data_IF_102029527669
#
_entry.id   IF_102029527669
#
_cell.length_a   1.000
_cell.length_b   1.000
_cell.length_c   1.000
_cell.angle_alpha   90.00
_cell.angle_beta   90.00
_cell.angle_gamma   90.00
#
_symmetry.space_group_name_H-M   'P 1'
#
loop_
_entity.id
_entity.type
_entity.pdbx_description
1 polymer ?
#
# COMPACT_ATOMS: atom_id res chain seq x y z
N UNK A 1 -90.32 18.71 -41.15
CA UNK A 1 -89.09 19.87 -40.32
C UNK A 1 -89.92 20.40 -39.81
N UNK A 2 -89.78 20.08 -38.10
CA UNK A 2 -90.48 20.26 -37.19
C UNK A 2 -91.13 19.83 -36.14
N UNK A 3 -90.39 19.07 -35.34
CA UNK A 3 -90.63 17.43 -34.49
C UNK A 3 -91.29 18.29 -32.85
N UNK A 4 -92.21 18.21 -32.30
CA UNK A 4 -92.74 19.00 -31.10
C UNK A 4 -92.16 18.54 -29.74
N UNK A 5 -92.90 19.88 -28.29
CA UNK A 5 -91.93 19.65 -27.57
C UNK A 5 -93.26 19.66 -26.26
N UNK A 6 -93.43 18.58 -25.57
CA UNK A 6 -94.26 18.47 -24.40
C UNK A 6 -94.47 19.95 -23.03
N UNK A 7 -95.05 19.98 -22.59
CA UNK A 7 -95.87 20.46 -21.07
C UNK A 7 -95.09 19.54 -20.29
N UNK A 8 -94.55 19.83 -19.68
CA UNK A 8 -94.69 19.30 -17.96
C UNK A 8 -94.39 20.41 -16.61
N UNK A 9 -94.93 20.59 -15.26
CA UNK A 9 -94.94 21.64 -14.52
C UNK A 9 -93.82 21.42 -13.18
N UNK A 10 -93.69 22.65 -12.74
CA UNK A 10 -93.69 22.95 -11.05
C UNK A 10 -92.54 21.82 -10.45
N UNK A 11 -91.36 22.02 -9.67
CA UNK A 11 -91.62 22.00 -8.48
C UNK A 11 -90.30 22.85 -7.75
N UNK A 12 -90.97 23.32 -6.88
CA UNK A 12 -90.28 24.03 -5.49
C UNK A 12 -89.02 23.18 -4.92
N UNK A 13 -87.85 23.98 -4.62
CA UNK A 13 -86.49 23.16 -3.71
C UNK A 13 -86.61 24.24 -2.28
N UNK A 14 -86.56 23.37 -1.57
CA UNK A 14 -86.08 24.53 -0.36
C UNK A 14 -84.98 24.51 -0.23
N UNK A 15 -84.16 26.06 0.86
CA UNK A 15 -83.14 25.98 1.23
C UNK A 15 -82.35 25.27 2.24
N UNK A 16 -81.18 24.77 2.08
CA UNK A 16 -80.46 24.08 3.50
C UNK A 16 -79.38 24.99 3.42
N UNK A 17 -78.76 25.14 4.62
CA UNK A 17 -77.84 25.78 4.87
C UNK A 17 -76.43 25.13 4.68
N UNK A 18 -75.50 25.73 4.30
CA UNK A 18 -73.91 25.37 3.83
C UNK A 18 -73.11 25.33 5.35
N UNK A 19 -72.72 24.07 5.50
CA UNK A 19 -71.78 24.39 6.18
C UNK A 19 -70.40 23.93 5.80
N UNK A 20 -69.14 25.26 6.14
CA UNK A 20 -68.25 25.72 5.80
C UNK A 20 -67.44 25.05 6.48
N UNK A 21 -66.58 23.80 5.86
CA UNK A 21 -65.61 23.27 6.98
C UNK A 21 -64.22 23.88 6.11
N UNK A 22 -63.50 24.56 6.56
CA UNK A 22 -62.42 25.36 6.61
C UNK A 22 -61.05 24.24 6.09
N UNK A 23 -60.43 23.89 5.29
CA UNK A 23 -59.20 22.71 5.32
C UNK A 23 -58.12 23.15 6.06
N UNK A 24 -57.96 22.57 7.29
CA UNK A 24 -56.72 22.77 8.28
C UNK A 24 -55.28 21.93 7.45
N UNK A 25 -54.47 22.54 6.66
CA UNK A 25 -53.49 22.78 5.68
C UNK A 25 -52.88 22.25 6.76
N UNK A 26 -52.00 20.41 7.19
CA UNK A 26 -51.26 20.42 7.48
C UNK A 26 -49.77 20.61 6.92
N UNK A 27 -49.20 21.50 7.08
CA UNK A 27 -47.53 21.19 6.79
C UNK A 27 -46.92 20.10 6.92
N UNK A 28 -47.15 19.13 6.25
CA UNK A 28 -45.33 18.06 6.24
C UNK A 28 -44.75 18.56 6.53
N UNK A 29 -44.02 18.73 7.53
CA UNK A 29 -42.58 18.70 7.60
C UNK A 29 -41.61 18.10 7.00
N UNK A 30 -41.75 18.18 5.61
CA UNK A 30 -40.46 17.36 5.12
C UNK A 30 -38.94 17.56 5.63
N UNK A 31 -39.23 16.06 6.86
CA UNK A 31 -37.66 15.98 7.37
C UNK A 31 -36.98 15.55 5.73
N UNK A 32 -36.24 16.13 5.06
CA UNK A 32 -35.43 15.81 3.97
C UNK A 32 -34.64 14.73 4.87
N UNK A 33 -34.90 13.82 3.84
CA UNK A 33 -33.83 12.14 4.58
C UNK A 33 -32.33 12.66 3.74
N UNK A 34 -31.75 13.03 4.87
CA UNK A 34 -30.12 12.91 4.50
C UNK A 34 -29.83 11.67 4.48
N UNK A 35 -29.30 11.67 2.80
CA UNK A 35 -29.05 10.45 2.14
C UNK A 35 -27.58 10.24 3.77
N UNK A 36 -27.07 9.19 4.24
CA UNK A 36 -26.09 8.81 5.23
C UNK A 36 -24.72 9.23 3.39
N UNK A 37 -23.80 9.88 4.66
CA UNK A 37 -22.80 10.43 4.21
C UNK A 37 -22.13 8.98 3.26
N UNK A 38 -21.88 8.90 2.35
CA UNK A 38 -21.51 8.31 1.18
C UNK A 38 -19.89 7.78 2.12
N UNK A 39 -19.37 6.68 2.30
CA UNK A 39 -18.27 5.94 3.26
C UNK A 39 -17.00 6.68 1.78
N UNK A 40 -16.02 7.47 2.22
CA UNK A 40 -14.78 7.91 1.62
C UNK A 40 -14.16 6.80 1.07
N UNK A 41 -14.18 6.52 -0.26
CA UNK A 41 -13.85 5.81 -0.92
C UNK A 41 -11.98 5.93 -1.01
N UNK A 42 -11.03 5.66 -0.72
CA UNK A 42 -9.94 5.48 -1.31
C UNK A 42 -9.35 4.99 -2.87
N UNK A 43 -9.15 5.76 -3.32
CA UNK A 43 -8.76 5.86 -4.86
C UNK A 43 -7.81 5.75 -5.20
N UNK A 44 -6.16 6.42 -4.61
CA UNK A 44 -4.70 6.72 -4.88
C UNK A 44 -3.75 7.15 -3.72
N UNK A 45 -2.81 6.11 -3.50
CA UNK A 45 -1.96 6.26 -3.20
C UNK A 45 -0.35 6.38 -3.64
N UNK A 46 0.10 8.07 -3.36
CA UNK A 46 1.11 8.70 -4.38
C UNK A 46 2.07 8.84 -3.43
N UNK A 47 3.23 9.20 -3.75
CA UNK A 47 4.32 9.67 -2.65
C UNK A 47 5.51 10.68 -3.78
N UNK A 48 6.05 11.98 -2.97
CA UNK A 48 7.00 12.35 -3.62
C UNK A 48 8.07 12.99 -2.66
N UNK A 49 9.01 13.40 -3.27
CA UNK A 49 9.67 14.29 -2.19
C UNK A 49 9.33 15.41 -2.63
N UNK A 50 9.89 16.78 -1.67
CA UNK A 50 9.48 18.10 -1.23
C UNK A 50 10.72 18.96 -0.23
N UNK A 51 11.52 19.12 -0.63
CA UNK A 51 12.41 19.69 -0.01
C UNK A 51 13.74 18.96 1.14
N UNK A 52 12.64 19.11 2.68
CA UNK A 52 13.52 17.72 3.63
C UNK A 52 12.17 17.07 3.74
N UNK A 53 11.13 16.79 2.90
CA UNK A 53 10.15 16.21 3.55
C UNK A 53 9.83 15.11 2.28
N UNK A 54 9.30 13.54 2.52
CA UNK A 54 8.70 12.82 1.77
C UNK A 54 7.12 13.23 1.89
N UNK A 55 6.67 13.20 1.25
CA UNK A 55 4.75 13.28 1.36
C UNK A 55 4.51 12.32 0.72
N UNK A 56 3.65 11.61 1.46
CA UNK A 56 2.57 10.35 0.78
C UNK A 56 1.39 10.88 1.05
N UNK A 57 0.67 10.70 -0.09
CA UNK A 57 -0.81 10.95 -0.35
C UNK A 57 -1.94 10.61 -0.69
N UNK A 58 -3.28 10.20 0.34
CA UNK A 58 -4.23 9.42 0.13
C UNK A 58 -5.26 10.67 -0.15
N UNK A 59 -5.58 9.60 -1.36
CA UNK A 59 -6.79 10.38 -2.78
C UNK A 59 -7.98 10.05 -1.75
N UNK A 60 -9.03 10.84 -1.89
CA UNK A 60 -10.31 9.83 -1.66
C UNK A 60 -11.06 10.19 -2.43
N UNK A 61 -12.41 9.64 -2.75
CA UNK A 61 -13.47 10.42 -3.29
C UNK A 61 -15.16 10.16 -2.18
N UNK A 62 -15.59 11.18 -2.81
CA UNK A 62 -16.72 10.68 -1.66
C UNK A 62 -16.42 11.78 0.00
N UNK A 63 -15.08 12.62 -0.12
CA UNK A 63 -14.83 13.28 1.27
C UNK A 63 -13.69 12.64 1.83
N UNK A 64 -13.63 13.06 2.91
CA UNK A 64 -12.26 12.87 3.92
C UNK A 64 -12.59 11.94 5.55
N UNK A 65 -11.96 10.78 4.79
CA UNK A 65 -12.39 9.70 6.69
C UNK A 65 -12.28 10.88 7.85
N UNK A 66 -13.52 10.77 8.66
CA UNK A 66 -13.81 11.06 10.06
C UNK A 66 -12.42 10.94 10.52
N UNK A 67 -12.18 9.85 10.62
CA UNK A 67 -10.90 9.40 11.60
C UNK A 67 -10.05 9.21 11.06
N UNK A 68 -8.60 9.63 11.29
CA UNK A 68 -7.58 9.07 10.92
C UNK A 68 -6.45 9.24 11.99
N UNK A 69 -5.77 7.80 12.35
CA UNK A 69 -4.75 7.46 13.31
C UNK A 69 -3.32 7.71 12.27
N UNK A 70 -2.23 8.39 12.81
CA UNK A 70 -0.73 7.75 12.14
C UNK A 70 -0.01 7.52 13.59
N UNK A 71 0.35 6.61 13.59
CA UNK A 71 1.20 6.30 14.87
C UNK A 71 2.59 5.51 13.71
N UNK A 72 3.81 5.15 14.85
CA UNK A 72 4.56 4.09 14.60
C UNK A 72 3.95 2.93 15.54
N UNK A 73 4.66 1.93 14.80
CA UNK A 73 4.24 0.85 15.21
C UNK A 73 5.39 -0.39 15.15
N UNK A 74 5.65 -0.98 15.67
CA UNK A 74 6.92 -2.37 15.57
C UNK A 74 6.19 -3.51 14.17
N UNK A 75 5.12 -3.92 14.12
CA UNK A 75 4.25 -4.77 13.83
C UNK A 75 3.12 -4.27 13.02
N UNK A 76 3.16 -4.74 11.78
CA UNK A 76 1.77 -4.36 11.35
C UNK A 76 1.05 -5.89 10.95
N UNK A 77 -0.50 -5.87 11.47
CA UNK A 77 -1.14 -6.41 11.44
C UNK A 77 -2.27 -6.86 10.20
N UNK A 78 -2.66 -7.75 9.40
CA UNK A 78 -3.69 -7.76 8.67
C UNK A 78 -5.26 -7.61 9.36
N UNK A 79 -6.18 -6.52 8.86
CA UNK A 79 -7.71 -6.55 9.43
C UNK A 79 -8.05 -7.43 9.16
N UNK A 80 -9.25 -7.52 10.06
CA UNK A 80 -9.96 -9.03 10.49
C UNK A 80 -9.04 -10.67 10.12
N UNK A 81 -8.11 -10.62 9.64
CA UNK A 81 -7.87 -12.09 9.82
C UNK A 81 -6.00 -12.28 10.80
N UNK A 82 -5.89 -10.98 11.37
CA UNK A 82 -4.39 -11.14 12.08
C UNK A 82 -3.03 -11.44 11.62
N UNK A 83 -2.95 -12.06 10.55
CA UNK A 83 -1.87 -12.29 10.15
C UNK A 83 -0.41 -11.03 10.13
N UNK A 84 0.27 -11.64 10.23
CA UNK A 84 1.48 -10.00 9.92
C UNK A 84 1.78 -9.99 8.75
N UNK A 85 1.80 -8.48 8.42
CA UNK A 85 2.22 -8.03 6.95
C UNK A 85 3.37 -6.91 7.23
N UNK A 86 4.04 -7.69 6.45
CA UNK A 86 5.52 -7.10 6.07
C UNK A 86 5.71 -6.25 5.44
N UNK A 87 6.50 -5.20 5.69
CA UNK A 87 6.89 -3.64 5.38
C UNK A 87 8.50 -3.66 4.86
N UNK A 88 9.04 -3.32 4.14
CA UNK A 88 10.46 -2.91 4.30
C UNK A 88 10.70 -1.63 4.63
N UNK A 89 11.47 -1.83 5.66
CA UNK A 89 12.71 -0.54 6.20
C UNK A 89 12.74 -0.54 7.56
N UNK A 90 13.52 0.60 8.17
CA UNK A 90 14.13 0.37 9.65
C UNK A 90 13.00 1.35 10.76
N UNK A 91 11.90 1.62 10.16
CA UNK A 91 10.83 2.11 10.87
C UNK A 91 9.57 2.06 10.17
N UNK A 92 8.04 1.47 10.67
CA UNK A 92 6.73 1.54 10.17
C UNK A 92 6.06 2.73 10.87
N UNK A 93 5.32 3.15 9.85
CA UNK A 93 4.18 4.09 10.49
C UNK A 93 3.05 3.61 9.75
N UNK A 94 1.90 2.99 10.75
CA UNK A 94 0.74 2.89 10.70
C UNK A 94 -0.52 3.81 10.35
N UNK A 95 -1.08 3.89 8.69
CA UNK A 95 -2.24 5.01 8.62
C UNK A 95 -3.69 4.15 8.49
N UNK A 96 -4.18 4.19 9.92
CA UNK A 96 -5.31 3.86 9.45
C UNK A 96 -6.48 5.31 9.42
N UNK A 97 -7.87 5.49 8.39
CA UNK A 97 -8.52 5.47 8.24
C UNK A 97 -10.25 4.99 8.75
N UNK A 98 -10.85 5.41 9.65
CA UNK A 98 -12.22 4.47 9.98
C UNK A 98 -13.04 5.14 9.15
N UNK A 99 -14.58 4.29 8.86
CA UNK A 99 -15.31 5.09 7.87
C UNK A 99 -14.97 5.57 6.53
N UNK A 100 -13.82 4.24 6.24
CA UNK A 100 -13.22 4.27 4.79
C UNK A 100 -13.18 3.29 4.39
N UNK A 101 -12.92 3.26 3.03
CA UNK A 101 -12.91 2.05 2.08
C UNK A 101 -12.14 2.02 0.78
N UNK A 102 -11.04 0.59 0.53
CA UNK A 102 -10.55 1.03 -0.80
C UNK A 102 -10.80 0.10 -2.03
N UNK A 103 -12.96 -0.19 -1.50
CA UNK A 103 -13.13 -0.85 -2.19
C UNK A 103 -14.35 -0.20 -3.55
N UNK A 104 -14.61 -0.45 -4.67
CA UNK A 104 -16.17 -0.07 -5.21
C UNK A 104 -17.43 -0.77 -4.24
N UNK A 105 -18.47 -0.10 -4.11
CA UNK A 105 -19.87 -0.51 -3.81
C UNK A 105 -20.09 -2.06 -4.56
N UNK A 106 -19.67 -2.28 -5.04
CA UNK A 106 -19.54 -3.11 -5.99
C UNK A 106 -18.67 -4.77 -5.51
N UNK A 107 -17.71 -4.56 -4.45
CA UNK A 107 -16.70 -4.82 -4.13
C UNK A 107 -15.60 -4.97 -5.09
N UNK A 108 -15.15 -4.51 -5.80
CA UNK A 108 -14.02 -4.47 -6.87
C UNK A 108 -12.68 -3.14 -5.96
N UNK A 109 -11.77 -3.82 -6.18
CA UNK A 109 -10.59 -3.29 -5.99
C UNK A 109 -10.70 -1.86 -6.20
N UNK A 110 -10.51 -0.58 -5.79
CA UNK A 110 -9.99 0.64 -6.28
C UNK A 110 -8.73 0.35 -7.40
N UNK A 111 -8.17 1.91 -7.77
CA UNK A 111 -6.33 1.66 -7.92
C UNK A 111 -5.48 2.43 -7.04
N UNK A 112 -5.96 2.16 -5.70
CA UNK A 112 -5.58 2.35 -4.55
C UNK A 112 -4.42 1.28 -4.42
N UNK A 113 -3.14 1.10 -4.27
CA UNK A 113 -2.66 -0.23 -4.52
C UNK A 113 -2.24 -0.75 -3.22
N UNK A 114 -2.93 -2.11 -3.67
CA UNK A 114 -2.04 -3.05 -2.49
C UNK A 114 -0.50 -2.91 -1.77
N UNK A 115 0.23 -3.22 -2.51
CA UNK A 115 1.57 -2.53 -1.98
C UNK A 115 2.50 -1.63 -3.24
N UNK A 116 2.99 -0.85 -3.02
CA UNK A 116 3.81 0.34 -3.54
C UNK A 116 4.90 0.22 -3.33
N UNK A 117 6.25 0.42 -4.42
CA UNK A 117 7.57 1.15 -3.99
C UNK A 117 7.35 2.36 -4.23
N UNK A 118 8.02 3.53 -3.58
CA UNK A 118 8.91 4.40 -4.15
C UNK A 118 10.29 4.79 -4.02
N UNK A 119 10.75 5.50 -4.56
CA UNK A 119 12.14 6.22 -5.20
C UNK A 119 12.83 7.36 -3.99
N UNK A 120 12.18 7.25 -2.97
CA UNK A 120 12.67 8.50 -2.25
C UNK A 120 13.54 8.04 -1.13
N UNK A 121 13.90 9.54 -0.71
CA UNK A 121 14.95 9.36 0.59
C UNK A 121 14.63 8.45 2.00
N UNK A 122 13.21 8.58 2.46
CA UNK A 122 12.58 7.98 3.43
C UNK A 122 11.47 7.22 2.95
N UNK A 123 10.51 7.90 2.60
CA UNK A 123 9.47 6.88 2.38
C UNK A 123 10.19 5.32 1.26
N UNK A 124 9.97 4.30 1.56
CA UNK A 124 10.13 3.46 0.63
C UNK A 124 9.21 2.51 0.05
N UNK A 125 8.51 2.41 1.02
CA UNK A 125 6.47 1.74 0.67
C UNK A 125 5.59 2.02 1.04
N UNK A 126 4.36 2.04 0.71
CA UNK A 126 2.98 2.01 1.09
C UNK A 126 2.42 0.44 1.02
N UNK A 127 2.03 -0.54 1.68
CA UNK A 127 1.53 -1.70 1.76
C UNK A 127 0.51 -1.04 2.76
N UNK A 128 -0.93 -2.09 1.95
CA UNK A 128 -2.91 -1.94 2.37
C UNK A 128 -2.14 -3.57 3.64
N UNK A 129 -2.63 -3.17 4.90
CA UNK A 129 -2.80 -4.22 5.75
C UNK A 129 -4.31 -4.67 5.75
N UNK A 130 -4.84 -3.63 5.46
CA UNK A 130 -6.85 -3.89 5.43
C UNK A 130 -7.61 -2.79 4.89
N UNK A 131 -8.86 -3.37 4.55
CA UNK A 131 -9.93 -2.77 4.00
C UNK A 131 -11.26 -3.79 4.27
N UNK A 132 -11.53 -3.65 6.01
CA UNK A 132 -12.83 -4.11 5.99
C UNK A 132 -13.19 -3.87 7.36
N UNK A 133 -14.46 -3.59 7.41
CA UNK A 133 -15.76 -3.37 8.53
C UNK A 133 -15.62 -1.74 7.55
N UNK A 134 -15.55 -0.72 7.17
CA UNK A 134 -15.33 0.44 6.40
C UNK A 134 -13.68 1.01 7.74
N UNK A 135 -13.29 -0.04 7.90
CA UNK A 135 -11.55 0.68 8.37
C UNK A 135 -10.28 0.40 7.05
N UNK A 136 -10.26 1.52 6.65
CA UNK A 136 -8.48 1.02 5.30
C UNK A 136 -7.48 1.31 6.28
N UNK A 137 -6.49 0.28 6.55
CA UNK A 137 -5.29 0.64 7.20
C UNK A 137 -4.14 -0.25 5.92
N UNK A 138 -2.82 0.82 6.47
CA UNK A 138 -1.38 1.15 5.40
C UNK A 138 -0.77 1.22 6.61
N UNK A 139 0.64 0.54 6.14
CA UNK A 139 1.31 0.38 6.81
C UNK A 139 2.50 1.27 5.56
N UNK A 140 3.19 2.41 6.16
CA UNK A 140 4.50 2.97 5.23
C UNK A 140 5.53 2.37 5.82
N UNK A 141 6.77 1.93 4.97
CA UNK A 141 7.85 1.43 5.57
C UNK A 141 9.11 2.87 5.20
N UNK A 142 9.99 3.07 6.38
CA UNK A 142 11.11 4.36 6.16
C UNK A 142 12.42 3.78 6.47
N UNK A 143 13.11 4.37 5.57
CA UNK A 143 14.36 3.99 6.26
C UNK A 143 14.61 4.65 7.32
N UNK A 144 14.11 5.54 8.20
CA UNK A 144 14.69 6.39 9.41
C UNK A 144 13.30 6.47 9.91
N UNK A 145 13.15 6.78 11.23
CA UNK A 145 12.34 6.79 11.98
C UNK A 145 12.69 8.86 11.69
N UNK A 146 12.06 9.54 11.97
CA UNK A 146 11.84 10.91 11.55
C UNK A 146 10.37 11.12 12.42
N UNK A 147 10.24 13.05 12.36
CA UNK A 147 9.22 13.90 12.82
C UNK A 147 7.82 13.28 11.36
N UNK A 148 6.98 13.24 11.83
CA UNK A 148 5.83 13.25 10.59
C UNK A 148 4.47 14.28 11.24
N UNK A 149 4.21 14.85 9.70
CA UNK A 149 2.72 15.74 10.13
C UNK A 149 1.85 15.23 9.11
N UNK A 150 0.90 15.18 9.82
CA UNK A 150 -0.60 14.78 8.89
C UNK A 150 -1.17 16.23 8.38
N UNK A 151 -1.70 16.43 7.38
CA UNK A 151 -2.57 18.16 6.67
C UNK A 151 -3.40 16.86 6.18
N UNK A 152 -4.65 17.80 5.47
CA UNK A 152 -5.64 17.74 5.07
C UNK A 152 -5.55 18.18 3.77
N UNK A 153 -5.93 17.91 2.28
CA UNK A 153 -6.11 18.76 1.08
C UNK A 153 -7.71 18.76 0.84
N UNK A 154 -8.56 19.66 0.17
CA UNK A 154 -9.81 19.43 -0.44
C UNK A 154 -9.86 19.71 -2.01
N UNK A 155 -10.43 19.33 -2.90
CA UNK A 155 -10.82 19.61 -3.99
C UNK A 155 -9.41 18.68 -5.03
N UNK A 156 -8.82 17.40 -4.92
CA UNK A 156 -9.97 16.34 -4.31
C UNK A 156 -9.62 16.13 -2.94
N UNK A 157 -10.58 15.69 -2.06
CA UNK A 157 -10.07 15.38 -0.91
C UNK A 157 -8.73 14.42 -0.91
N UNK A 158 -7.80 15.00 0.48
CA UNK A 158 -6.60 14.03 0.48
C UNK A 158 -6.38 14.29 1.57
N UNK A 159 -5.75 13.06 2.49
CA UNK A 159 -5.19 12.81 3.34
C UNK A 159 -3.26 12.99 3.35
N UNK A 160 -2.61 13.72 4.06
CA UNK A 160 -1.61 14.34 3.39
C UNK A 160 0.11 13.52 4.90
N UNK A 161 0.32 12.78 4.53
CA UNK A 161 1.28 12.37 5.76
C UNK A 161 2.91 13.03 5.48
N UNK A 162 3.63 13.81 5.95
CA UNK A 162 4.65 14.17 5.22
C UNK A 162 5.73 13.64 6.63
N UNK A 163 6.87 13.07 6.35
CA UNK A 163 7.66 12.28 6.98
C UNK A 163 9.29 12.96 6.73
N UNK A 164 9.85 13.52 7.67
CA UNK A 164 11.15 13.94 7.30
C UNK A 164 12.12 13.47 6.17
N UNK A 165 12.91 14.27 5.56
CA UNK A 165 13.68 12.88 4.49
C UNK A 165 15.17 14.06 4.47
N UNK A 166 15.19 15.10 5.21
CA UNK A 166 16.32 16.19 4.97
C UNK A 166 17.72 15.77 5.41
N UNK A 167 17.95 14.53 5.05
CA UNK A 167 19.26 14.07 5.70
C UNK A 167 19.76 13.47 4.75
N UNK A 168 21.13 13.72 3.91
CA UNK A 168 22.18 12.88 3.29
C UNK A 168 21.73 11.14 2.78
N UNK A 169 21.78 11.45 1.39
CA UNK A 169 21.62 10.33 0.78
C UNK A 169 23.04 9.86 -0.64
N UNK A 170 23.04 8.16 -0.59
CA UNK A 170 24.19 7.88 -1.89
C UNK A 170 22.95 6.90 -2.63
N UNK A 171 23.61 7.20 -3.87
CA UNK A 171 23.07 5.80 -4.37
C UNK A 171 23.52 4.69 -4.40
N UNK A 172 22.88 3.62 -4.45
CA UNK A 172 23.29 1.99 -4.38
C UNK A 172 22.61 1.19 -5.56
N UNK A 173 23.15 0.57 -5.61
CA UNK A 173 23.04 -0.58 -6.91
C UNK A 173 21.89 -1.57 -5.70
N UNK A 174 20.47 -2.33 -6.49
CA UNK A 174 19.87 -3.58 -6.19
C UNK A 174 19.75 -4.37 -7.03
N UNK A 175 19.83 -5.51 -6.82
CA UNK A 175 19.67 -6.42 -8.10
C UNK A 175 18.17 -6.76 -7.99
N UNK A 176 17.08 -6.69 -9.13
CA UNK A 176 16.03 -7.94 -9.04
C UNK A 176 15.86 -8.46 -10.17
N UNK A 177 15.03 -9.56 -10.42
CA UNK A 177 15.04 -10.65 -11.16
C UNK A 177 14.20 -9.87 -12.46
N UNK A 178 14.48 -10.31 -13.65
CA UNK A 178 14.04 -9.68 -14.79
C UNK A 178 13.06 -11.03 -15.31
N UNK A 179 11.71 -11.31 -14.73
CA UNK A 179 10.54 -12.06 -15.20
C UNK A 179 10.79 -12.69 -16.97
N UNK A 180 11.17 -11.56 -17.94
CA UNK A 180 10.73 -11.67 -19.41
C UNK A 180 11.88 -12.30 -19.83
N UNK A 181 13.15 -11.93 -19.38
CA UNK A 181 14.26 -12.41 -19.64
C UNK A 181 14.18 -13.58 -19.02
N UNK A 182 14.00 -14.06 -18.29
CA UNK A 182 14.04 -15.30 -17.50
C UNK A 182 12.94 -16.62 -18.35
N UNK A 183 11.91 -16.22 -18.76
CA UNK A 183 10.96 -16.74 -20.05
C UNK A 183 11.73 -17.12 -21.16
N UNK A 184 12.55 -15.94 -21.83
CA UNK A 184 12.72 -15.50 -22.91
C UNK A 184 14.67 -16.17 -22.75
N UNK A 185 15.18 -16.96 -21.73
CA UNK A 185 16.50 -17.43 -21.63
C UNK A 185 17.34 -16.89 -22.59
N UNK A 186 16.54 -15.58 -22.06
CA UNK A 186 18.28 -14.41 -22.10
C UNK A 186 18.82 -14.00 -20.68
N UNK A 187 20.24 -14.22 -20.50
CA UNK A 187 20.67 -13.46 -19.78
C UNK A 187 21.27 -12.21 -19.91
N UNK A 188 21.53 -11.45 -18.69
CA UNK A 188 21.34 -11.61 -17.35
C UNK A 188 20.01 -11.85 -16.89
N UNK A 189 19.88 -13.01 -16.11
CA UNK A 189 18.42 -12.82 -15.48
C UNK A 189 18.11 -11.32 -14.29
N UNK A 190 19.00 -11.40 -13.85
CA UNK A 190 19.20 -10.48 -12.79
C UNK A 190 19.53 -9.08 -13.14
N UNK A 191 18.44 -7.77 -13.20
CA UNK A 191 19.29 -6.64 -13.74
C UNK A 191 19.67 -5.59 -12.43
N UNK A 192 20.23 -4.77 -12.46
CA UNK A 192 21.04 -3.77 -11.36
C UNK A 192 19.96 -2.22 -11.85
N UNK A 193 19.27 -1.93 -10.68
CA UNK A 193 18.84 -0.80 -10.64
C UNK A 193 18.91 0.71 -9.69
N UNK A 194 19.10 1.76 -9.89
CA UNK A 194 19.49 2.57 -8.72
C UNK A 194 18.94 2.70 -7.70
N UNK A 195 19.27 3.00 -6.31
CA UNK A 195 18.07 3.48 -5.00
C UNK A 195 19.11 4.50 -4.21
N UNK A 196 18.18 4.79 -3.54
CA UNK A 196 19.10 6.05 -2.51
C UNK A 196 19.00 5.52 -1.12
N UNK A 197 20.35 5.50 -0.54
CA UNK A 197 19.94 4.80 0.74
C UNK A 197 20.71 5.92 1.48
N UNK A 198 20.57 5.76 2.85
CA UNK A 198 21.55 6.44 3.92
C UNK A 198 22.82 5.61 3.73
N UNK A 199 23.70 6.70 3.97
CA UNK A 199 25.27 6.65 3.55
C UNK A 199 26.16 6.05 5.32
N UNK A 200 25.22 6.27 5.99
CA UNK A 200 25.37 5.34 8.15
C UNK A 200 25.63 3.88 8.11
N UNK A 201 24.33 3.46 6.82
CA UNK A 201 24.08 1.93 6.82
C UNK A 201 23.70 1.69 5.55
N UNK A 202 24.57 1.63 4.63
CA UNK A 202 24.53 1.55 3.36
C UNK A 202 24.10 0.40 3.00
N UNK A 203 24.52 -0.80 3.68
CA UNK A 203 24.25 -2.28 3.52
C UNK A 203 22.42 -2.62 3.35
N UNK A 204 22.36 -2.46 4.63
CA UNK A 204 20.87 -2.35 5.15
C UNK A 204 19.97 -1.65 4.36
N UNK A 205 20.23 -0.09 4.07
CA UNK A 205 19.75 0.10 3.32
C UNK A 205 19.39 -0.21 1.51
N UNK A 206 19.94 -0.97 1.17
CA UNK A 206 20.12 -1.22 -0.19
C UNK A 206 19.37 -2.91 0.06
N UNK A 207 19.39 -3.69 0.75
CA UNK A 207 18.54 -4.62 1.85
C UNK A 207 16.92 -4.33 1.93
N UNK A 208 17.26 -2.99 2.30
CA UNK A 208 15.60 -2.66 2.44
C UNK A 208 14.60 -2.56 1.21
N UNK A 209 15.46 -1.67 0.64
CA UNK A 209 15.06 -1.35 -0.77
C UNK A 209 15.17 -2.61 -1.85
N UNK A 210 15.96 -3.51 -1.69
CA UNK A 210 15.40 -5.02 -2.55
C UNK A 210 14.50 -5.05 -1.85
N UNK A 211 13.79 -5.86 -0.63
CA UNK A 211 13.07 -6.31 -0.25
C UNK A 211 11.27 -5.14 -0.11
N UNK A 212 11.65 -3.99 -0.16
CA UNK A 212 10.27 -2.81 -0.93
C UNK A 212 9.90 -3.35 -2.15
N UNK A 213 10.80 -3.64 -3.13
CA UNK A 213 10.52 -4.21 -4.31
C UNK A 213 10.80 -3.04 -5.41
N UNK A 214 10.57 -3.67 -6.51
CA UNK A 214 10.92 -3.12 -7.85
C UNK A 214 9.73 -2.13 -7.75
N UNK A 215 9.95 -0.77 -8.65
CA UNK A 215 9.21 0.60 -8.71
C UNK A 215 8.05 0.29 -9.52
N UNK A 216 7.40 0.73 -9.87
CA UNK A 216 5.46 0.11 -10.89
C UNK A 216 6.24 0.35 -12.49
N UNK A 217 7.05 1.80 -12.72
CA UNK A 217 7.45 1.78 -14.22
C UNK A 217 8.73 0.58 -14.32
N UNK A 218 9.38 -0.24 -13.31
CA UNK A 218 10.45 -1.31 -13.35
C UNK A 218 9.44 -2.48 -13.44
N UNK A 219 8.76 -2.42 -12.79
CA UNK A 219 7.77 -3.77 -12.29
C UNK A 219 6.84 -3.80 -13.89
N UNK A 220 6.27 -2.65 -14.48
CA UNK A 220 6.30 -2.70 -15.93
C UNK A 220 7.10 -3.01 -17.46
N UNK A 221 8.49 -3.26 -17.21
CA UNK A 221 8.99 -3.32 -17.66
C UNK A 221 9.93 -4.99 -17.28
N UNK A 222 9.14 -5.87 -16.88
CA UNK A 222 9.18 -7.41 -16.24
C UNK A 222 10.40 -7.75 -14.88
N UNK A 223 10.62 -6.41 -14.32
CA UNK A 223 11.47 -6.69 -12.94
C UNK A 223 10.26 -7.10 -11.87
N UNK A 224 10.93 -8.19 -11.45
CA UNK A 224 9.93 -8.74 -10.25
C UNK A 224 10.91 -8.53 -8.89
N UNK A 225 10.56 -8.84 -7.82
CA UNK A 225 11.83 -9.23 -6.29
C UNK A 225 11.08 -11.42 -6.45
N UNK A 226 12.11 -11.85 -6.91
CA UNK A 226 12.03 -13.40 -6.15
C UNK A 226 12.27 -13.10 -4.69
N UNK A 227 10.87 -13.67 -4.45
CA UNK A 227 11.45 -13.90 -2.77
C UNK A 227 11.92 -15.43 -2.50
N UNK A 228 11.79 -16.67 -3.08
CA UNK A 228 11.93 -17.96 -2.58
C UNK A 228 11.45 -18.11 -1.12
N UNK A 229 10.10 -17.76 -1.05
CA UNK A 229 9.48 -17.56 0.50
C UNK A 229 9.56 -16.65 1.30
N UNK A 230 10.50 -15.88 0.77
CA UNK A 230 11.09 -14.96 2.28
C UNK A 230 10.39 -13.63 1.94
N UNK A 231 10.06 -13.19 3.77
CA UNK A 231 9.49 -11.67 3.79
C UNK A 231 10.26 -10.88 3.87
N UNK A 232 11.42 -11.06 4.26
CA UNK A 232 12.28 -9.62 4.86
C UNK A 232 13.70 -10.64 4.91
N UNK A 233 14.05 -9.77 5.75
CA UNK A 233 15.64 -10.20 6.14
C UNK A 233 16.01 -9.27 7.73
N UNK A 234 16.51 -9.74 8.35
CA UNK A 234 17.24 -10.04 9.72
C UNK A 234 18.80 -10.17 10.12
N UNK A 235 19.52 -9.54 10.85
CA UNK A 235 20.32 -10.15 11.43
C UNK A 235 21.83 -9.84 10.39
N UNK A 236 21.53 -8.42 9.65
CA UNK A 236 22.62 -7.92 8.72
C UNK A 236 24.18 -7.83 9.30
N UNK A 237 25.11 -8.19 9.10
CA UNK A 237 26.01 -7.81 9.47
C UNK A 237 27.45 -7.93 8.39
N UNK A 238 28.42 -6.51 8.60
CA UNK A 238 29.34 -6.90 7.50
C UNK A 238 30.82 -6.42 7.98
N UNK A 239 31.46 -7.67 8.57
CA UNK A 239 32.87 -7.43 9.15
C UNK A 239 33.51 -8.76 8.69
N UNK A 240 34.97 -7.98 8.53
CA UNK A 240 36.26 -9.07 8.41
C UNK A 240 36.13 -9.58 6.80
N UNK A 241 35.37 -8.37 5.57
CA UNK A 241 34.94 -9.12 4.80
C UNK A 241 33.54 -10.13 4.22
N UNK A 242 32.61 -10.20 5.33
CA UNK A 242 31.79 -11.02 4.82
C UNK A 242 30.83 -9.76 5.11
N UNK A 243 29.53 -10.27 3.83
CA UNK A 243 28.13 -9.93 4.38
C UNK A 243 27.48 -11.14 4.94
N UNK A 244 27.36 -10.96 6.47
CA UNK A 244 26.66 -12.40 7.02
C UNK A 244 24.79 -11.57 6.87
N UNK A 245 23.54 -12.38 6.29
CA UNK A 245 22.41 -12.08 6.76
C UNK A 245 21.75 -13.36 7.02
N UNK A 246 20.45 -12.94 7.47
CA UNK A 246 19.67 -13.74 7.40
C UNK A 246 18.16 -13.75 6.97
N UNK A 247 17.85 -14.69 6.29
CA UNK A 247 16.25 -14.56 5.66
C UNK A 247 15.09 -15.01 6.47
N UNK A 248 14.30 -13.92 6.78
CA UNK A 248 12.89 -14.18 7.64
C UNK A 248 11.64 -15.00 6.73
N UNK A 249 10.42 -15.20 7.11
CA UNK A 249 9.38 -16.08 6.41
C UNK A 249 10.11 -17.54 5.53
N UNK A 250 9.31 -17.88 5.21
CA UNK A 250 9.80 -19.08 4.46
C UNK A 250 10.90 -19.34 3.76
N UNK A 251 11.91 -20.47 3.17
CA UNK A 251 12.74 -20.67 2.03
C UNK A 251 12.48 -21.55 1.52
N UNK A 252 12.35 -21.43 0.23
CA UNK A 252 12.02 -22.66 -1.06
C UNK A 252 12.63 -22.18 -2.36
N UNK A 253 13.62 -23.21 -2.94
CA UNK A 253 13.81 -22.68 -4.35
C UNK A 253 12.33 -23.36 -5.02
N UNK A 254 11.98 -24.09 -4.48
CA UNK A 254 10.65 -24.45 -5.34
C UNK A 254 10.83 -25.45 -6.90
N UNK A 255 12.25 -26.20 -6.63
CA UNK A 255 12.84 -26.81 -7.73
C UNK A 255 13.45 -25.16 -8.92
N UNK A 256 13.60 -24.27 -8.55
CA UNK A 256 13.88 -23.02 -9.61
C UNK A 256 15.60 -23.00 -9.43
N UNK A 257 16.08 -22.46 -10.66
CA UNK A 257 17.23 -22.60 -10.54
C UNK A 257 17.83 -21.48 -10.85
N UNK A 258 16.83 -20.32 -10.37
CA UNK A 258 17.42 -19.09 -9.91
C UNK A 258 16.22 -19.04 -8.47
N UNK A 259 17.32 -18.03 -7.44
CA UNK A 259 16.18 -17.90 -6.05
C UNK A 259 16.54 -16.37 -5.81
N UNK A 260 16.50 -15.93 -4.59
CA UNK A 260 16.79 -14.33 -4.18
C UNK A 260 17.75 -14.75 -3.85
N UNK A 261 18.86 -15.15 -3.49
CA UNK A 261 20.28 -15.27 -3.88
C UNK A 261 20.96 -14.68 -4.88
N UNK A 262 20.30 -14.96 -5.99
CA UNK A 262 20.96 -13.97 -7.09
C UNK A 262 20.33 -12.62 -7.44
N UNK A 263 20.06 -12.25 -6.32
CA UNK A 263 19.62 -10.48 -6.09
C UNK A 263 19.62 -10.14 -4.90
N UNK A 264 20.30 -10.96 -3.84
CA UNK A 264 20.73 -10.89 -2.47
C UNK A 264 22.87 -10.56 -2.97
N UNK A 265 23.22 -11.67 -3.46
CA UNK A 265 24.72 -11.90 -3.46
C UNK A 265 25.13 -10.64 -4.32
N UNK A 266 24.87 -10.14 -5.65
CA UNK A 266 25.35 -9.15 -6.28
C UNK A 266 25.22 -7.72 -5.16
N UNK A 267 23.78 -7.09 -4.99
CA UNK A 267 23.25 -6.65 -4.52
C UNK A 267 24.26 -6.66 -2.74
N UNK A 268 25.28 -7.33 -2.09
CA UNK A 268 25.90 -7.17 -1.25
C UNK A 268 27.22 -7.18 -1.89
N UNK A 269 27.67 -7.74 -2.50
CA UNK A 269 29.37 -7.57 -3.21
C UNK A 269 29.72 -6.45 -4.02
N UNK A 270 28.81 -5.42 -4.12
CA UNK A 270 28.87 -4.26 -4.74
C UNK A 270 29.43 -2.97 -3.75
N UNK A 271 29.67 -3.93 -2.24
CA UNK A 271 30.42 -2.92 -1.20
C UNK A 271 32.09 -3.38 -1.32
N UNK A 272 33.13 -2.61 -1.46
CA UNK A 272 34.83 -3.21 -1.94
C UNK A 272 34.53 -3.70 -0.36
N UNK A 273 34.21 -3.47 0.44
CA UNK A 273 34.42 -4.61 2.09
C UNK A 273 33.84 -5.44 2.03
N UNK A 274 32.95 -6.20 1.01
CA UNK A 274 32.31 -7.42 1.21
C UNK A 274 33.34 -8.44 -0.14
N UNK A 275 33.65 -9.33 0.46
CA UNK A 275 34.45 -10.43 -0.28
C UNK A 275 33.45 -11.31 -0.94
N UNK A 276 32.81 -11.80 0.14
CA UNK A 276 31.87 -12.69 -0.01
C UNK A 276 30.56 -12.70 1.20
N UNK A 277 29.30 -13.33 0.84
CA UNK A 277 28.10 -13.09 1.72
C UNK A 277 27.89 -14.36 2.20
N UNK A 278 27.45 -14.60 3.32
CA UNK A 278 26.79 -15.71 3.91
C UNK A 278 25.54 -15.29 4.25
N UNK A 279 24.37 -15.96 3.30
CA UNK A 279 23.45 -16.19 3.50
C UNK A 279 22.40 -16.88 3.91
N UNK A 280 21.93 -17.11 5.78
CA UNK A 280 20.83 -18.04 5.99
C UNK A 280 19.67 -17.88 5.64
N UNK A 281 19.20 -18.78 6.54
CA UNK A 281 17.60 -19.01 5.81
C UNK A 281 16.97 -19.05 7.60
N UNK A 282 15.43 -18.86 7.50
CA UNK A 282 14.88 -18.69 8.93
C UNK A 282 15.57 -19.23 10.20
N UNK A 283 16.33 -20.10 10.06
CA UNK A 283 16.79 -21.07 11.34
C UNK A 283 17.91 -20.59 11.57
N UNK A 284 18.69 -19.79 10.63
CA UNK A 284 20.11 -19.33 11.03
C UNK A 284 21.42 -20.60 9.88
N UNK A 285 20.93 -21.81 9.17
CA UNK A 285 21.32 -22.69 8.22
C UNK A 285 22.07 -21.97 7.03
N UNK A 286 23.10 -22.69 6.91
CA UNK A 286 23.57 -22.25 5.62
C UNK A 286 24.25 -23.35 5.34
N UNK A 287 24.35 -23.72 3.87
CA UNK A 287 25.78 -24.62 3.28
C UNK A 287 27.13 -24.81 3.80
N UNK A 288 27.75 -23.18 3.44
CA UNK A 288 29.03 -23.65 4.17
C UNK A 288 29.50 -22.10 4.52
N UNK A 289 29.20 -21.52 5.94
CA UNK A 289 29.05 -20.48 6.43
C UNK A 289 30.59 -20.41 6.47
N UNK A 290 31.89 -20.80 6.72
CA UNK A 290 33.22 -20.84 6.72
C UNK A 290 34.19 -21.22 5.72
N UNK A 291 33.68 -21.32 4.51
CA UNK A 291 34.06 -21.53 3.14
C UNK A 291 34.94 -20.27 2.69
N UNK A 292 35.74 -20.49 1.28
CA UNK A 292 36.06 -18.89 0.84
C UNK A 292 35.34 -18.79 -0.09
N UNK A 293 34.00 -18.95 -0.72
CA UNK A 293 32.95 -18.63 -1.41
C UNK A 293 31.88 -17.86 -0.85
N UNK A 294 30.86 -17.48 -1.50
CA UNK A 294 29.37 -16.76 -0.73
C UNK A 294 28.76 -18.28 -0.57
N UNK A 295 28.19 -18.41 0.27
CA UNK A 295 27.20 -19.68 0.92
C UNK A 295 25.82 -19.18 0.99
N UNK A 296 25.16 -19.61 0.22
CA UNK A 296 23.60 -20.01 0.53
C UNK A 296 23.02 -21.35 1.48
N UNK A 297 21.70 -21.30 1.60
CA UNK A 297 21.31 -22.09 2.53
C UNK A 297 20.62 -22.79 1.29
N UNK A 298 20.59 -24.52 1.92
CA UNK A 298 19.97 -25.70 0.97
C UNK A 298 18.78 -25.64 0.22
N UNK A 299 17.78 -24.50 1.36
CA UNK A 299 16.30 -24.18 0.92
C UNK A 299 16.67 -23.57 -0.15
N UNK A 300 17.65 -23.39 -0.92
CA UNK A 300 17.81 -22.06 -2.16
C UNK A 300 18.39 -22.79 -3.42
N UNK A 301 18.55 -24.29 -2.77
CA UNK A 301 19.61 -24.77 -3.68
C UNK A 301 17.81 -25.74 -4.48
N UNK A 302 17.88 -26.15 -6.00
CA UNK A 302 17.09 -26.63 -6.86
C UNK A 302 16.74 -28.36 -6.57
#
# INVERSE_FOLDING_TARGET
MRIPRLLLPLLALALAPALVATPGGQAASGVADRAAPATPVLVAVRAAHHGDVDRVVFEFRGGLPADRQVEYVDRLFADGSGRRVHVAGQALLLVRFERAQAHTDAGAPTAAPRRVAFPLPNVLTAVRAGDFEAVTTYGIGLAKRTRVRVTTLQAPPRVVVEVGAGFPTVERTVWFFHRDRFVDNREPFFVPVRRLVRPGAPATGVMDRLFAGPLPGERARGLRLLRSGATGYDDLTVSGGVADLRLTGRCRSGGSTVTVAGEVLPTMKQFATVDRVVLRDASGATLDPDGPGDSTPACLEP
#
